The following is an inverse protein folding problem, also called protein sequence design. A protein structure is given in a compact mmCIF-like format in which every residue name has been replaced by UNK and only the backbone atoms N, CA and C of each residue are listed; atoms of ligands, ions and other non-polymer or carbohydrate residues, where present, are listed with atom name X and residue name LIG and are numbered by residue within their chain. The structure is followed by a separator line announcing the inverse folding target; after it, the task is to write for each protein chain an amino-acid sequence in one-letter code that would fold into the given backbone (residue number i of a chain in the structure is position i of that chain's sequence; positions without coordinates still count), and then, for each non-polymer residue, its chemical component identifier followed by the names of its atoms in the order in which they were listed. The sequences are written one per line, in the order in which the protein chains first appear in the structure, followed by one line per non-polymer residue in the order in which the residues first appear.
data_IF_541775892853
#
_entry.id   IF_541775892853
#
_cell.length_a   1.000
_cell.length_b   1.000
_cell.length_c   1.000
_cell.angle_alpha   90.00
_cell.angle_beta   90.00
_cell.angle_gamma   90.00
#
_symmetry.space_group_name_H-M   'P 1'
#
loop_
_entity.id
_entity.type
_entity.pdbx_description
1 polymer ?
#
# COMPACT_ATOMS: atom_id res chain seq x y z
N UNK A 1 34.62 -23.57 -15.79
CA UNK A 1 35.22 -25.08 -14.86
C UNK A 1 34.13 -25.42 -14.66
N UNK A 2 33.97 -26.56 -14.69
CA UNK A 2 33.13 -27.31 -14.68
C UNK A 2 33.55 -28.47 -13.29
N UNK A 3 32.79 -27.76 -12.10
CA UNK A 3 32.58 -28.43 -10.69
C UNK A 3 31.58 -29.43 -10.89
N UNK A 4 31.58 -30.81 -11.09
CA UNK A 4 31.03 -32.15 -10.55
C UNK A 4 31.50 -32.75 -9.41
N UNK A 5 31.00 -32.46 -8.19
CA UNK A 5 30.86 -33.37 -7.51
C UNK A 5 29.84 -33.61 -6.54
N UNK A 6 29.96 -35.41 -6.51
CA UNK A 6 28.79 -36.10 -5.96
C UNK A 6 29.09 -35.69 -4.82
N UNK A 7 27.54 -35.10 -3.92
CA UNK A 7 27.17 -35.36 -2.43
C UNK A 7 26.02 -36.36 -2.44
N UNK A 8 26.04 -37.64 -2.52
CA UNK A 8 24.85 -38.14 -2.18
C UNK A 8 24.78 -38.70 -0.03
N UNK A 9 24.12 -36.87 0.07
CA UNK A 9 24.07 -37.19 1.58
C UNK A 9 21.90 -37.36 1.20
N UNK A 10 21.77 -38.37 1.73
CA UNK A 10 20.27 -39.02 2.62
C UNK A 10 19.94 -37.57 3.34
N UNK A 11 19.41 -36.63 3.30
CA UNK A 11 18.56 -35.63 3.76
C UNK A 11 17.50 -36.07 3.69
N UNK A 12 16.52 -36.38 4.89
CA UNK A 12 15.16 -36.00 5.31
C UNK A 12 14.94 -34.67 5.48
N UNK A 13 14.93 -33.64 4.05
CA UNK A 13 14.84 -32.20 4.61
C UNK A 13 13.55 -32.11 4.45
N UNK A 14 12.84 -32.05 6.15
CA UNK A 14 12.40 -31.32 6.42
C UNK A 14 11.86 -29.95 5.56
N UNK A 15 11.06 -29.97 4.63
CA UNK A 15 10.65 -28.90 3.80
C UNK A 15 9.93 -27.90 4.87
N UNK A 16 11.11 -27.11 5.07
CA UNK A 16 10.94 -25.94 6.28
C UNK A 16 10.33 -24.70 4.80
N UNK A 17 9.18 -25.30 4.29
CA UNK A 17 8.23 -23.80 3.76
C UNK A 17 8.74 -22.62 4.59
N UNK A 18 9.41 -22.12 4.27
CA UNK A 18 9.97 -20.47 4.94
C UNK A 18 7.62 -20.07 4.75
N UNK A 19 7.15 -20.08 5.89
CA UNK A 19 6.35 -19.30 6.00
C UNK A 19 6.57 -17.39 5.95
N UNK A 20 6.83 -17.03 5.09
CA UNK A 20 6.99 -15.67 4.79
C UNK A 20 5.74 -15.16 5.15
N UNK A 21 5.35 -14.10 5.85
CA UNK A 21 4.49 -13.69 6.19
C UNK A 21 4.02 -12.92 5.06
N UNK A 22 2.90 -13.00 4.51
CA UNK A 22 2.23 -12.37 3.34
C UNK A 22 1.96 -11.06 3.92
N UNK A 23 3.36 -10.29 3.90
CA UNK A 23 2.97 -8.75 4.16
C UNK A 23 1.82 -7.84 3.30
N UNK A 24 0.66 -8.11 3.98
CA UNK A 24 -0.22 -7.62 3.34
C UNK A 24 -0.14 -5.96 2.73
N UNK A 25 0.15 -6.63 1.24
CA UNK A 25 0.32 -5.21 0.29
C UNK A 25 -0.75 -4.51 0.54
N UNK A 26 -0.98 -3.39 1.37
CA UNK A 26 -1.66 -2.15 0.49
C UNK A 26 -1.35 -1.70 -1.04
N UNK A 27 -2.72 -2.10 -1.47
CA UNK A 27 -2.96 -1.57 -2.98
C UNK A 27 -2.56 -0.16 -3.16
N UNK A 28 -2.08 0.58 -4.56
CA UNK A 28 -2.17 1.72 -4.51
C UNK A 28 -3.14 2.56 -4.98
N UNK A 29 -3.63 3.52 -4.62
CA UNK A 29 -4.84 4.18 -4.57
C UNK A 29 -5.51 4.30 -5.94
N UNK A 30 -5.22 4.98 -6.54
CA UNK A 30 -5.36 4.06 -8.43
C UNK A 30 -6.65 3.00 -8.65
N UNK A 31 -5.31 2.02 -8.00
CA UNK A 31 -6.07 0.49 -8.19
C UNK A 31 -6.90 -0.14 -7.05
N UNK A 32 -7.05 0.32 -6.01
CA UNK A 32 -8.16 0.36 -5.04
C UNK A 32 -9.25 1.09 -6.01
N UNK A 33 -9.18 2.03 -6.21
CA UNK A 33 -10.41 2.90 -6.65
C UNK A 33 -11.04 2.28 -8.14
N UNK A 34 -10.10 1.64 -8.84
CA UNK A 34 -10.26 1.34 -10.16
C UNK A 34 -10.93 -0.19 -10.02
N UNK A 35 -10.33 -1.23 -9.23
CA UNK A 35 -11.45 -2.01 -8.78
C UNK A 35 -12.59 -2.08 -8.28
N UNK A 36 -13.11 -1.20 -7.40
CA UNK A 36 -14.12 -0.16 -7.00
C UNK A 36 -15.34 0.20 -7.87
N UNK A 37 -14.61 0.92 -8.51
CA UNK A 37 -15.30 1.30 -9.63
C UNK A 37 -16.07 0.77 -10.81
N UNK A 38 -14.67 -0.69 -10.80
CA UNK A 38 -15.27 -1.39 -12.15
C UNK A 38 -16.62 -2.39 -11.58
N UNK A 39 -16.29 -2.23 -10.00
CA UNK A 39 -17.61 -3.23 -9.47
C UNK A 39 -18.71 -2.31 -9.32
N UNK A 40 -18.41 -1.26 -9.16
CA UNK A 40 -19.97 -0.85 -9.03
C UNK A 40 -20.52 0.59 -9.37
N UNK A 41 -19.81 0.67 -10.49
CA UNK A 41 -20.08 1.55 -11.80
C UNK A 41 -22.11 1.56 -11.83
N UNK A 42 -22.32 0.13 -11.78
CA UNK A 42 -23.59 0.07 -12.56
C UNK A 42 -24.59 0.10 -11.23
N UNK A 43 -24.17 0.04 -10.02
CA UNK A 43 -24.82 -0.04 -8.84
C UNK A 43 -25.11 1.40 -8.78
N UNK A 44 -23.77 1.99 -8.54
CA UNK A 44 -24.27 3.60 -8.64
C UNK A 44 -24.67 4.04 -9.56
N UNK A 45 -25.28 3.79 -10.76
CA UNK A 45 -25.73 5.05 -11.70
C UNK A 45 -27.33 4.51 -11.71
N UNK A 46 -27.77 2.82 -11.37
CA UNK A 46 -28.78 2.69 -11.14
C UNK A 46 -29.90 3.27 -9.73
N UNK A 47 -28.65 2.85 -8.59
CA UNK A 47 -29.10 2.59 -7.32
C UNK A 47 -29.35 3.69 -6.35
N UNK A 48 -27.39 4.89 -6.92
CA UNK A 48 -26.90 5.74 -5.17
C UNK A 48 -26.75 6.59 -6.54
N UNK A 49 -27.33 7.09 -8.03
CA UNK A 49 -26.79 8.30 -8.61
C UNK A 49 -26.74 9.33 -7.97
N UNK A 50 -27.18 9.75 -6.61
CA UNK A 50 -27.78 10.96 -6.92
C UNK A 50 -26.82 11.34 -5.61
N UNK A 51 -26.08 10.19 -5.20
CA UNK A 51 -24.94 10.71 -4.08
C UNK A 51 -24.38 10.79 -4.66
N UNK A 52 -23.38 11.98 -4.12
CA UNK A 52 -21.90 12.56 -4.17
C UNK A 52 -20.94 11.61 -3.73
N UNK A 53 -19.63 10.95 -4.15
CA UNK A 53 -18.63 10.31 -4.03
C UNK A 53 -18.31 11.27 -2.65
N UNK A 54 -17.68 10.46 -1.54
CA UNK A 54 -16.76 11.41 -0.92
C UNK A 54 -17.64 11.59 0.18
N UNK A 55 -18.89 11.74 0.35
CA UNK A 55 -20.23 11.81 1.23
C UNK A 55 -20.37 11.02 2.43
N UNK A 56 -19.71 10.19 2.38
CA UNK A 56 -20.01 8.91 3.43
C UNK A 56 -21.53 8.37 2.96
N UNK A 57 -22.57 8.50 2.67
CA UNK A 57 -23.50 8.11 2.24
C UNK A 57 -23.78 7.61 1.32
N UNK A 58 -22.84 7.55 0.36
CA UNK A 58 -22.58 6.67 -1.02
C UNK A 58 -22.13 5.42 -0.43
N UNK A 59 -21.37 4.90 0.96
CA UNK A 59 -21.32 3.43 1.39
C UNK A 59 -22.63 2.92 2.07
N UNK A 60 -23.13 3.97 2.98
CA UNK A 60 -24.81 3.29 3.12
C UNK A 60 -25.61 2.95 2.32
N UNK A 61 -25.80 3.54 0.81
CA UNK A 61 -26.39 3.30 0.00
C UNK A 61 -26.25 1.99 -1.14
N UNK A 62 -24.78 1.72 -1.06
CA UNK A 62 -24.31 0.70 -1.84
C UNK A 62 -24.48 -0.45 -0.77
N UNK A 63 -24.35 -0.25 0.65
CA UNK A 63 -24.20 -1.41 1.35
C UNK A 63 -25.77 -1.95 1.41
N UNK A 64 -26.75 -1.12 1.38
CA UNK A 64 -28.10 -1.31 1.28
C UNK A 64 -28.46 -1.68 -0.02
N UNK A 65 -28.37 -1.27 -1.18
CA UNK A 65 -28.92 -1.70 -2.72
C UNK A 65 -28.10 -2.61 -3.87
N UNK A 66 -26.71 -2.15 -3.61
CA UNK A 66 -25.88 -2.46 -4.67
C UNK A 66 -26.46 -3.98 -5.10
N UNK A 67 -25.17 -4.93 -6.17
CA UNK A 67 -25.16 -6.34 -5.60
C UNK A 67 -23.66 -6.81 -4.61
N UNK A 68 -23.74 -8.13 -4.69
CA UNK A 68 -22.98 -8.50 -3.38
C UNK A 68 -21.66 -8.42 -3.87
N UNK A 69 -21.31 -8.21 -5.17
CA UNK A 69 -19.84 -7.95 -6.11
C UNK A 69 -19.68 -7.02 -5.37
N UNK A 70 -20.23 -5.65 -5.82
CA UNK A 70 -19.87 -4.22 -5.13
C UNK A 70 -19.96 -4.25 -3.47
N UNK A 71 -20.30 -4.78 -2.77
CA UNK A 71 -20.66 -4.58 -1.25
C UNK A 71 -19.19 -5.13 -1.09
N UNK A 72 -18.80 -6.28 -1.49
CA UNK A 72 -17.57 -7.17 -1.42
C UNK A 72 -16.58 -6.02 -1.75
N UNK A 73 -16.32 -5.17 -3.19
CA UNK A 73 -15.11 -4.34 -3.47
C UNK A 73 -15.58 -2.80 -2.58
N UNK A 74 -16.45 -2.27 -2.31
CA UNK A 74 -16.56 -1.43 -1.52
C UNK A 74 -16.38 -1.11 0.47
N UNK A 75 -16.03 -2.56 0.42
CA UNK A 75 -15.28 -3.31 1.93
C UNK A 75 -14.11 -3.05 1.88
N UNK A 76 -13.68 -3.72 0.80
CA UNK A 76 -12.24 -4.14 0.07
C UNK A 76 -11.81 -2.83 0.43
N UNK A 77 -12.52 -1.67 -0.09
CA UNK A 77 -11.98 -0.64 -0.76
C UNK A 77 -11.44 0.30 0.50
N UNK A 78 -12.67 0.42 1.66
CA UNK A 78 -12.93 0.94 3.12
C UNK A 78 -11.07 0.55 3.76
N UNK A 79 -11.11 -0.76 3.41
CA UNK A 79 -10.12 -1.30 4.45
C UNK A 79 -8.69 -0.88 3.95
N UNK A 80 -8.42 -1.11 2.21
CA UNK A 80 -7.22 -0.36 1.84
C UNK A 80 -7.13 0.84 2.41
N UNK A 81 -8.19 1.72 2.06
CA UNK A 81 -8.49 3.27 2.69
C UNK A 81 -7.93 3.45 4.55
N UNK A 82 -8.33 2.70 5.10
CA UNK A 82 -8.16 2.66 6.83
C UNK A 82 -6.93 1.77 6.92
N UNK A 83 -6.06 1.06 5.98
CA UNK A 83 -4.22 0.39 6.39
C UNK A 83 -3.54 1.73 5.38
N UNK A 84 -3.77 2.20 4.34
CA UNK A 84 -3.25 3.67 4.25
C UNK A 84 -3.39 4.76 4.93
N UNK A 85 -4.64 5.35 6.22
CA UNK A 85 -4.26 5.81 6.99
C UNK A 85 -3.39 5.95 8.13
N UNK A 86 -3.64 4.21 8.82
CA UNK A 86 -2.40 3.89 9.44
C UNK A 86 -1.60 3.93 9.09
N UNK A 87 -0.91 3.62 7.88
CA UNK A 87 0.10 3.85 7.39
C UNK A 87 1.29 5.04 7.48
N UNK A 88 0.03 6.08 7.26
CA UNK A 88 0.55 7.63 7.15
C UNK A 88 0.89 8.16 8.68
N UNK A 89 0.29 7.52 9.85
CA UNK A 89 0.27 7.56 11.00
C UNK A 89 1.57 6.87 11.67
N UNK A 90 1.93 5.95 10.94
CA UNK A 90 3.09 5.06 11.36
C UNK A 90 4.51 5.76 10.94
N UNK A 91 4.64 6.21 9.56
CA UNK A 91 5.09 6.65 9.06
C UNK A 91 6.15 7.91 9.46
N UNK A 92 6.13 8.53 10.37
CA UNK A 92 6.81 9.42 11.15
C UNK A 92 7.69 8.69 12.05
N UNK A 93 7.27 8.05 12.73
CA UNK A 93 8.16 6.71 13.77
C UNK A 93 8.99 6.03 12.88
N UNK A 94 8.71 4.96 11.74
CA UNK A 94 9.23 4.42 10.97
C UNK A 94 10.27 4.77 10.38
N UNK A 95 9.91 6.35 9.85
CA UNK A 95 11.10 6.96 8.97
C UNK A 95 12.17 8.04 9.92
N UNK A 96 11.99 7.84 11.13
CA UNK A 96 12.60 8.54 12.06
C UNK A 96 14.10 8.60 11.75
N UNK A 97 14.55 7.67 11.69
CA UNK A 97 16.36 7.11 11.34
C UNK A 97 16.30 8.25 10.72
N UNK A 98 15.59 7.34 9.10
CA UNK A 98 16.32 8.13 7.77
C UNK A 98 16.15 9.15 7.57
N UNK A 99 15.02 10.35 8.70
CA UNK A 99 14.89 11.38 8.58
C UNK A 99 16.25 11.98 9.40
N UNK A 100 16.56 11.91 10.40
CA UNK A 100 18.06 12.12 10.86
C UNK A 100 19.53 11.94 9.67
N UNK A 101 19.08 10.94 9.10
CA UNK A 101 20.59 10.49 8.54
C UNK A 101 20.60 11.64 6.90
N UNK A 102 19.26 11.42 6.26
CA UNK A 102 19.38 11.75 4.65
C UNK A 102 18.67 13.75 4.52
N UNK A 103 18.19 13.60 6.03
CA UNK A 103 16.88 14.94 5.18
C UNK A 103 17.47 15.80 7.41
N UNK A 104 17.92 15.93 7.71
CA UNK A 104 18.18 16.64 8.89
C UNK A 104 17.94 18.23 8.33
N UNK A 105 18.47 18.43 7.42
CA UNK A 105 18.17 20.25 7.07
C UNK A 105 17.18 20.47 6.68
N UNK A 106 15.90 19.47 6.85
CA UNK A 106 14.23 20.02 6.80
C UNK A 106 13.67 20.86 7.04
N UNK A 107 14.23 20.99 8.45
CA UNK A 107 13.28 21.69 9.66
C UNK A 107 12.13 21.18 9.95
N UNK A 108 11.37 21.67 10.69
CA UNK A 108 10.61 21.05 11.40
C UNK A 108 9.19 20.53 10.46
N UNK A 109 9.21 20.96 9.62
CA UNK A 109 7.75 20.76 8.44
C UNK A 109 7.89 19.05 8.07
N UNK A 110 6.85 18.24 8.40
CA UNK A 110 6.35 17.08 7.72
C UNK A 110 6.52 16.91 6.16
N UNK A 111 5.87 17.80 5.89
CA UNK A 111 5.99 17.53 4.24
C UNK A 111 7.33 17.48 3.58
N UNK A 112 7.83 19.08 4.04
CA UNK A 112 9.83 18.86 3.65
C UNK A 112 10.60 17.66 3.61
N UNK A 113 10.48 17.26 4.68
CA UNK A 113 10.92 16.16 5.44
C UNK A 113 10.40 14.59 4.57
N UNK A 114 9.02 14.54 3.96
CA UNK A 114 8.55 13.83 3.50
C UNK A 114 9.36 13.51 1.93
N UNK A 115 9.22 15.36 1.21
CA UNK A 115 9.78 15.78 0.23
C UNK A 115 11.15 15.25 -0.14
N UNK A 116 12.15 14.93 0.88
CA UNK A 116 13.44 14.91 1.25
C UNK A 116 13.74 13.30 1.32
N UNK A 117 13.12 12.79 2.00
CA UNK A 117 12.60 11.06 1.47
C UNK A 117 12.50 10.68 0.28
N UNK A 118 11.36 11.04 -0.33
CA UNK A 118 11.39 10.93 -1.65
C UNK A 118 11.71 11.23 -2.90
N UNK A 119 12.74 11.96 -2.64
CA UNK A 119 14.00 12.37 -3.70
C UNK A 119 14.71 10.77 -4.01
N UNK A 120 14.63 10.56 -5.47
CA UNK A 120 15.49 9.01 -5.94
C UNK A 120 16.38 8.85 -5.15
N UNK A 121 17.31 9.43 -5.06
CA UNK A 121 19.10 9.25 -4.29
C UNK A 121 18.53 9.24 -2.75
N UNK A 122 17.53 9.90 -2.47
CA UNK A 122 17.58 9.31 -0.43
C UNK A 122 16.64 7.83 -0.35
N UNK A 123 15.71 8.31 -1.26
CA UNK A 123 14.85 7.06 -1.61
C UNK A 123 15.53 5.31 -1.46
N UNK A 124 16.48 5.53 -2.26
CA UNK A 124 16.73 4.21 -2.36
C UNK A 124 18.10 3.26 -1.55
N UNK A 125 18.31 4.80 -0.39
CA UNK A 125 18.90 4.73 0.65
C UNK A 125 18.47 4.61 2.17
N UNK A 126 16.69 4.68 1.72
CA UNK A 126 16.17 4.36 3.24
C UNK A 126 16.01 2.97 3.49
N UNK A 127 15.48 2.67 5.07
CA UNK A 127 15.46 1.47 5.55
C UNK A 127 14.04 1.05 5.28
N UNK A 128 14.23 -0.44 4.54
CA UNK A 128 12.73 -1.59 4.26
C UNK A 128 11.82 -0.96 5.09
N UNK A 129 11.95 -0.27 6.53
CA UNK A 129 10.62 -0.22 6.85
C UNK A 129 9.77 1.13 6.43
N UNK A 130 10.85 2.54 6.64
CA UNK A 130 10.39 3.54 5.89
C UNK A 130 9.88 3.17 4.63
N UNK A 131 10.66 2.44 3.83
CA UNK A 131 9.99 2.19 2.16
C UNK A 131 8.85 2.14 2.09
N UNK A 132 8.55 0.77 3.05
CA UNK A 132 7.17 0.19 3.03
C UNK A 132 5.99 1.09 4.11
N UNK A 133 6.60 1.71 4.88
CA UNK A 133 5.87 2.54 5.27
C UNK A 133 5.36 3.85 3.78
N UNK A 134 6.03 4.44 3.30
CA UNK A 134 5.92 5.50 2.48
C UNK A 134 5.12 4.73 0.86
N UNK A 135 5.59 3.66 1.03
CA UNK A 135 4.76 2.79 0.01
C UNK A 135 2.77 2.64 -0.01
N UNK A 136 2.83 2.44 1.82
CA UNK A 136 1.56 2.00 1.95
C UNK A 136 0.75 2.99 1.98
N UNK A 137 1.36 4.29 2.72
CA UNK A 137 1.10 5.60 2.79
C UNK A 137 0.35 6.17 1.33
N UNK A 138 1.23 5.31 0.21
CA UNK A 138 0.96 5.77 -0.79
C UNK A 138 1.45 7.01 -1.55
N UNK A 139 2.27 7.97 -0.37
CA UNK A 139 3.25 9.07 -1.11
C UNK A 139 4.15 8.76 -2.04
N UNK A 140 4.20 7.18 -2.75
CA UNK A 140 5.11 6.79 -3.74
C UNK A 140 4.50 6.59 -4.81
N UNK A 141 3.02 6.58 -5.17
CA UNK A 141 2.57 6.19 -6.42
C UNK A 141 2.88 7.06 -7.36
N UNK A 142 3.62 8.24 -7.43
CA UNK A 142 3.64 9.43 -8.09
C UNK A 142 5.15 8.74 -8.64
N UNK A 143 6.35 8.28 -7.79
CA UNK A 143 7.80 7.67 -7.99
C UNK A 143 7.84 6.66 -8.60
N UNK A 144 7.02 5.89 -8.29
CA UNK A 144 7.04 4.26 -9.58
C UNK A 144 6.88 4.73 -10.95
N UNK A 145 5.92 5.68 -11.68
CA UNK A 145 6.16 6.02 -12.80
C UNK A 145 6.92 6.90 -13.38
N UNK A 146 7.95 6.73 -12.44
CA UNK A 146 9.31 7.44 -12.96
C UNK A 146 10.40 6.81 -13.10
N UNK A 147 10.21 5.29 -13.13
CA UNK A 147 11.27 4.58 -13.48
C UNK A 147 10.89 3.95 -14.52
#
# INVERSE_FOLDING_TARGET
MRFKTICLALCLTASSFITHPAAAQTMSFGDSVGLWAQACRADVEKSCRSIRPGSGKLASCLQAKASSSCKSATAAFITNMEARLAAEQAAPQLCAFDVKEFCASQGTGQARKLHCLMRRDNFRRLTTACKQALQAAGWLDQIAKIQ
#
